data_IF_627976783218
#
_entry.id   IF_627976783218
#
_cell.length_a   1.000
_cell.length_b   1.000
_cell.length_c   1.000
_cell.angle_alpha   90.00
_cell.angle_beta   90.00
_cell.angle_gamma   90.00
#
_symmetry.space_group_name_H-M   'P 1'
#
loop_
_entity.id
_entity.type
_entity.pdbx_description
1 polymer ?
#
# COMPACT_ATOMS: atom_id res chain seq x y z
N UNK A 1 23.58 -9.73 -41.72
CA UNK A 1 22.71 -10.34 -40.96
C UNK A 1 23.20 -10.14 -39.32
N UNK A 2 24.69 -10.76 -39.38
CA UNK A 2 25.22 -10.66 -37.82
C UNK A 2 25.57 -9.16 -37.41
N UNK A 3 25.91 -8.19 -38.11
CA UNK A 3 25.62 -6.52 -37.36
C UNK A 3 24.33 -6.44 -36.67
N UNK A 4 23.11 -6.72 -37.23
CA UNK A 4 21.98 -6.84 -36.88
C UNK A 4 21.81 -7.35 -35.69
N UNK A 5 21.77 -8.54 -35.37
CA UNK A 5 22.05 -9.46 -34.34
C UNK A 5 22.82 -9.07 -33.05
N UNK A 6 24.14 -8.86 -33.40
CA UNK A 6 24.80 -7.61 -32.37
C UNK A 6 24.14 -6.57 -32.01
N UNK A 7 22.89 -5.91 -32.77
CA UNK A 7 22.95 -4.39 -32.52
C UNK A 7 21.63 -5.07 -31.65
N UNK A 8 20.78 -6.30 -32.12
CA UNK A 8 19.54 -6.45 -30.91
C UNK A 8 20.09 -7.20 -29.49
N UNK A 9 21.25 -8.05 -29.56
CA UNK A 9 22.29 -8.20 -28.25
C UNK A 9 22.30 -7.20 -27.21
N UNK A 10 22.43 -6.40 -27.95
CA UNK A 10 23.04 -5.06 -27.18
C UNK A 10 21.86 -4.14 -26.36
N UNK A 11 20.39 -4.18 -27.50
CA UNK A 11 19.19 -3.42 -26.87
C UNK A 11 18.57 -3.85 -25.92
N UNK A 12 18.73 -5.87 -25.92
CA UNK A 12 18.28 -6.43 -24.79
C UNK A 12 19.23 -6.14 -23.51
N UNK A 13 20.83 -6.13 -23.98
CA UNK A 13 21.91 -6.30 -22.78
C UNK A 13 21.09 -4.44 -21.70
N UNK A 14 21.09 -4.32 -22.79
CA UNK A 14 20.46 -2.39 -21.81
C UNK A 14 19.08 -2.66 -21.14
N UNK A 15 18.28 -3.03 -21.05
CA UNK A 15 16.97 -3.42 -21.11
C UNK A 15 17.21 -3.70 -19.03
N UNK A 16 16.87 -2.67 -17.89
CA UNK A 16 17.15 -3.01 -16.71
C UNK A 16 15.58 -3.29 -16.26
N UNK A 17 15.55 -4.11 -15.93
CA UNK A 17 14.57 -4.85 -15.02
C UNK A 17 14.50 -4.50 -13.62
N UNK A 18 14.05 -3.52 -13.05
CA UNK A 18 13.73 -2.58 -11.65
C UNK A 18 13.21 -3.90 -10.70
N UNK A 19 13.86 -4.48 -9.40
CA UNK A 19 12.58 -5.04 -8.66
C UNK A 19 12.20 -3.90 -7.81
N UNK A 20 10.61 -4.03 -7.92
CA UNK A 20 9.96 -2.83 -7.09
C UNK A 20 8.98 -3.29 -5.87
N UNK A 21 8.92 -2.87 -4.70
CA UNK A 21 7.85 -3.29 -3.47
C UNK A 21 7.42 -2.09 -3.23
N UNK A 22 5.71 -2.26 -4.21
CA UNK A 22 4.59 -1.30 -4.08
C UNK A 22 4.07 -1.37 -2.32
N UNK A 23 4.07 -0.74 -1.55
CA UNK A 23 3.04 -0.66 -0.22
C UNK A 23 1.75 0.09 -0.31
N UNK A 24 0.83 -1.02 -0.47
CA UNK A 24 -0.52 -0.46 -0.54
C UNK A 24 -1.60 -1.01 0.85
N UNK A 25 -1.34 -0.05 1.84
CA UNK A 25 -2.17 -0.12 3.16
C UNK A 25 -3.65 -0.50 3.38
N UNK A 26 -3.93 -1.08 3.80
CA UNK A 26 -5.71 -1.35 3.20
C UNK A 26 -5.76 -0.72 4.60
N UNK A 27 -6.57 0.80 3.97
CA UNK A 27 -7.59 1.29 4.87
C UNK A 27 -8.82 1.62 4.43
N UNK A 28 -10.01 1.54 5.12
CA UNK A 28 -11.18 1.92 4.65
C UNK A 28 -11.81 3.09 3.67
N UNK A 29 -10.96 3.92 4.42
CA UNK A 29 -11.01 5.66 3.25
C UNK A 29 -9.91 5.58 2.56
N UNK A 30 -9.35 4.89 1.87
CA UNK A 30 -8.64 4.83 0.92
C UNK A 30 -8.22 4.18 -0.09
N UNK A 31 -9.65 3.52 -0.52
CA UNK A 31 -10.05 2.24 -1.50
C UNK A 31 -9.75 3.11 -3.17
N UNK A 32 -9.86 4.44 -3.40
CA UNK A 32 -9.30 5.40 -4.62
C UNK A 32 -7.63 4.83 -4.34
N UNK A 33 -6.85 5.21 -3.86
CA UNK A 33 -5.46 4.95 -3.27
C UNK A 33 -5.38 3.49 -3.63
N UNK A 34 -6.11 2.27 -3.45
CA UNK A 34 -5.65 0.91 -3.73
C UNK A 34 -5.78 0.52 -4.44
N UNK A 35 -6.94 1.25 -5.64
CA UNK A 35 -7.07 1.33 -7.44
C UNK A 35 -5.81 1.96 -7.91
N UNK A 36 -5.33 3.10 -7.63
CA UNK A 36 -4.82 3.51 -8.33
C UNK A 36 -3.03 2.88 -8.26
N UNK A 37 -2.97 2.29 -6.69
CA UNK A 37 -1.59 1.90 -6.74
C UNK A 37 -1.56 0.78 -7.32
N UNK A 38 -2.61 -0.52 -7.16
CA UNK A 38 -2.69 -1.22 -7.81
C UNK A 38 -2.77 -1.51 -9.35
N UNK A 39 -3.32 -0.77 -10.46
CA UNK A 39 -3.30 -0.06 -11.75
C UNK A 39 -1.85 0.56 -11.90
N UNK A 40 -1.10 1.06 -10.82
CA UNK A 40 0.38 1.53 -11.47
C UNK A 40 0.90 0.21 -11.36
N UNK A 41 1.00 -0.53 -10.27
CA UNK A 41 1.94 -1.86 -10.07
C UNK A 41 1.60 -2.73 -11.39
N UNK A 42 0.13 -2.69 -12.04
CA UNK A 42 0.07 -3.52 -13.50
C UNK A 42 0.65 -3.13 -14.14
N UNK A 43 0.73 -1.52 -14.52
CA UNK A 43 1.53 -0.82 -15.46
C UNK A 43 3.17 -0.88 -15.30
N UNK A 44 3.65 -1.43 -14.47
CA UNK A 44 5.21 -1.33 -14.24
C UNK A 44 5.52 -2.57 -14.60
N UNK A 45 4.55 -3.81 -14.38
CA UNK A 45 4.82 -5.27 -14.17
C UNK A 45 5.09 -5.72 -15.94
N UNK A 46 3.76 -5.16 -16.85
CA UNK A 46 3.58 -4.61 -17.92
C UNK A 46 5.26 -4.27 -18.61
N UNK A 47 5.35 -2.82 -18.59
CA UNK A 47 6.75 -2.42 -18.53
C UNK A 47 8.38 -3.77 -18.60
N UNK A 48 7.82 -4.64 -18.16
CA UNK A 48 8.95 -5.53 -17.85
C UNK A 48 9.56 -5.44 -16.15
N UNK A 49 8.88 -4.69 -15.44
CA UNK A 49 9.15 -4.79 -13.91
C UNK A 49 9.06 -5.70 -12.97
N UNK A 50 9.87 -6.42 -12.12
CA UNK A 50 9.44 -7.27 -11.04
C UNK A 50 8.71 -6.43 -9.97
N UNK A 51 7.39 -6.20 -10.20
CA UNK A 51 6.24 -5.89 -9.05
C UNK A 51 5.98 -6.69 -7.73
N UNK A 52 6.24 -6.01 -7.14
CA UNK A 52 5.74 -7.02 -5.07
C UNK A 52 5.24 -6.23 -4.62
N UNK A 53 3.84 -6.15 -4.24
CA UNK A 53 2.72 -5.69 -3.85
C UNK A 53 2.56 -6.02 -2.36
N UNK A 54 2.95 -5.19 -1.12
CA UNK A 54 2.87 -5.32 -0.17
C UNK A 54 1.89 -4.88 0.84
N UNK A 55 0.66 -5.04 1.38
CA UNK A 55 -1.04 -4.60 2.16
C UNK A 55 -0.59 -5.20 3.54
N UNK A 56 -0.79 -4.13 3.97
CA UNK A 56 -1.41 -4.95 5.41
C UNK A 56 -2.77 -4.53 5.80
N UNK A 57 -3.09 -5.94 6.16
CA UNK A 57 -4.76 -5.77 6.75
C UNK A 57 -4.63 -4.97 8.06
N UNK A 58 -5.95 -4.30 8.12
CA UNK A 58 -5.98 -3.66 9.31
C UNK A 58 -7.46 -3.66 9.95
N UNK A 59 -8.48 -3.65 9.08
CA UNK A 59 -9.56 -4.55 9.84
C UNK A 59 -10.64 -4.73 8.41
N UNK A 60 -11.66 -5.31 7.93
CA UNK A 60 -12.41 -5.68 7.44
C UNK A 60 -12.33 -6.01 6.19
N UNK A 61 -13.33 -7.20 5.96
CA UNK A 61 -12.73 -7.91 4.67
C UNK A 61 -13.06 -7.21 3.02
N UNK A 62 -11.95 -6.40 3.09
CA UNK A 62 -11.95 -5.72 1.40
C UNK A 62 -10.30 -6.46 0.80
N UNK A 63 -10.53 -7.78 0.49
CA UNK A 63 -9.48 -8.24 -0.55
C UNK A 63 -9.35 -7.98 -2.04
N UNK A 64 -9.95 -6.42 -1.39
CA UNK A 64 -9.33 -4.85 -2.89
C UNK A 64 -8.14 -5.16 -2.79
N UNK A 65 -7.34 -5.26 -3.51
CA UNK A 65 -5.80 -5.00 -3.91
C UNK A 65 -5.78 -3.94 -4.83
N UNK A 66 -6.31 -3.97 -6.01
CA UNK A 66 -6.64 -3.06 -7.19
C UNK A 66 -5.74 -3.59 -8.27
N UNK A 67 -5.36 -4.49 -8.08
CA UNK A 67 -4.00 -5.01 -9.42
C UNK A 67 -4.50 -6.76 -9.83
N UNK A 68 -3.95 -6.45 -10.93
CA UNK A 68 -4.53 -8.05 -11.18
C UNK A 68 -3.22 -8.48 -11.95
N UNK A 69 -2.25 -8.29 -12.06
CA UNK A 69 -1.41 -8.81 -12.60
C UNK A 69 -0.18 -9.34 -11.91
N UNK A 70 0.17 -8.53 -10.73
CA UNK A 70 0.81 -8.35 -9.32
C UNK A 70 0.99 -9.47 -8.53
N UNK A 71 2.14 -9.86 -8.09
CA UNK A 71 2.11 -10.92 -6.97
C UNK A 71 1.91 -10.05 -5.77
N UNK A 72 0.83 -9.91 -4.65
CA UNK A 72 0.38 -9.46 -3.73
C UNK A 72 0.28 -10.53 -2.70
N UNK A 73 1.66 -9.77 -1.47
CA UNK A 73 1.31 -10.63 -0.24
C UNK A 73 0.66 -9.27 0.78
N UNK A 74 -0.31 -10.23 1.24
CA UNK A 74 -1.13 -9.62 2.20
C UNK A 74 -0.63 -10.18 3.63
N UNK A 75 -0.50 -9.21 4.84
CA UNK A 75 0.15 -10.05 5.53
C UNK A 75 -0.92 -9.29 6.76
N UNK A 76 -1.91 -9.66 7.38
CA UNK A 76 -2.94 -9.61 8.86
C UNK A 76 -2.33 -9.27 9.72
N UNK A 77 -2.53 -8.15 10.13
CA UNK A 77 -2.10 -7.63 11.46
C UNK A 77 -3.18 -8.28 12.32
N UNK A 78 -3.30 -8.76 13.38
CA UNK A 78 -4.37 -9.23 14.09
C UNK A 78 -4.77 -7.29 14.52
N UNK A 79 -6.03 -6.89 14.18
CA UNK A 79 -6.07 -5.56 14.62
C UNK A 79 -7.05 -6.25 15.80
N UNK A 80 -6.65 -6.05 17.35
CA UNK A 80 -7.62 -6.19 18.08
C UNK A 80 -8.50 -4.95 18.05
N UNK A 81 -8.15 -3.65 17.10
CA UNK A 81 -9.12 -2.55 17.44
C UNK A 81 -9.42 -2.68 16.18
N UNK A 82 -11.32 -3.55 16.53
CA UNK A 82 -12.14 -2.99 15.93
C UNK A 82 -12.41 -1.30 16.36
N UNK A 83 -11.53 -0.49 15.37
CA UNK A 83 -11.81 0.63 15.00
C UNK A 83 -13.11 1.14 14.12
N UNK A 84 -14.17 1.54 14.76
CA UNK A 84 -15.18 1.92 14.51
C UNK A 84 -15.35 3.11 13.40
N UNK A 85 -14.34 2.81 12.51
CA UNK A 85 -13.95 3.94 11.30
C UNK A 85 -15.22 3.94 9.99
N UNK A 86 -16.32 2.96 10.32
CA UNK A 86 -17.21 2.76 9.12
C UNK A 86 -17.81 4.50 9.33
N UNK A 87 -18.26 5.23 10.55
CA UNK A 87 -18.89 5.87 10.74
C UNK A 87 -18.32 7.29 10.39
N UNK A 88 -16.80 7.40 10.63
CA UNK A 88 -15.65 8.45 10.28
C UNK A 88 -15.63 8.35 8.85
N UNK A 89 -15.35 7.73 7.54
CA UNK A 89 -15.47 7.07 6.79
C UNK A 89 -16.62 7.86 5.98
N UNK A 90 -17.47 7.06 6.16
CA UNK A 90 -18.46 7.55 5.72
C UNK A 90 -18.71 9.16 5.94
N UNK A 91 -18.61 9.57 6.81
CA UNK A 91 -18.59 11.09 7.31
C UNK A 91 -17.68 11.45 6.57
N UNK A 92 -16.34 11.67 6.37
CA UNK A 92 -15.55 12.30 5.32
C UNK A 92 -15.73 12.57 4.14
N UNK A 93 -16.78 12.31 3.73
CA UNK A 93 -17.08 12.60 2.42
C UNK A 93 -18.55 13.37 2.10
N UNK A 94 -19.07 13.16 3.26
CA UNK A 94 -20.40 13.75 3.55
C UNK A 94 -20.68 15.02 4.67
N UNK A 95 -19.27 14.84 5.08
CA UNK A 95 -19.77 16.49 6.09
C UNK A 95 -19.08 17.45 5.48
N UNK A 96 -19.86 18.50 5.75
CA UNK A 96 -19.41 19.94 5.04
C UNK A 96 -18.33 20.45 6.30
N UNK A 97 -17.87 19.29 6.96
CA UNK A 97 -16.93 19.80 8.18
C UNK A 97 -15.47 20.57 7.52
N UNK A 98 -14.94 21.30 8.05
CA UNK A 98 -13.59 22.04 6.98
C UNK A 98 -12.53 20.81 7.69
N UNK A 99 -11.52 20.76 6.86
CA UNK A 99 -10.37 20.08 6.50
C UNK A 99 -9.72 19.94 8.23
N UNK A 100 -9.80 20.44 8.90
CA UNK A 100 -9.00 21.09 10.20
C UNK A 100 -9.96 20.06 11.02
N UNK A 101 -11.23 19.43 10.94
CA UNK A 101 -11.82 18.12 11.91
C UNK A 101 -11.10 17.09 11.50
N UNK A 102 -10.88 16.78 9.94
CA UNK A 102 -10.05 15.99 9.60
C UNK A 102 -8.72 15.46 10.14
N UNK A 103 -8.29 16.81 10.15
CA UNK A 103 -6.88 17.26 10.42
C UNK A 103 -6.42 16.13 11.77
N UNK A 104 -7.48 16.86 12.75
CA UNK A 104 -7.97 16.51 14.51
C UNK A 104 -8.24 14.81 14.29
N UNK A 105 -8.91 14.37 13.51
CA UNK A 105 -8.90 12.64 13.45
C UNK A 105 -7.49 12.19 13.25
N UNK A 106 -6.97 12.98 11.91
CA UNK A 106 -5.43 12.29 11.73
C UNK A 106 -4.57 11.93 12.32
N UNK A 107 -4.20 13.27 13.47
CA UNK A 107 -3.55 13.44 14.61
C UNK A 107 -3.97 12.48 15.48
N UNK A 108 -5.15 12.06 16.19
CA UNK A 108 -5.51 11.17 17.19
C UNK A 108 -4.96 9.61 16.69
N UNK A 109 -5.42 9.31 15.14
CA UNK A 109 -4.98 8.47 14.49
C UNK A 109 -3.27 8.12 14.49
N UNK A 110 -2.71 9.20 14.11
CA UNK A 110 -0.90 9.00 14.48
C UNK A 110 -0.93 8.88 15.80
N UNK A 111 -1.48 9.75 17.02
CA UNK A 111 -0.90 9.01 18.20
C UNK A 111 -1.44 7.79 18.82
N UNK A 112 -2.26 6.84 18.64
CA UNK A 112 -2.65 6.09 18.83
C UNK A 112 -1.85 4.82 17.90
N UNK A 113 -1.73 5.25 17.11
CA UNK A 113 -0.08 4.58 16.03
C UNK A 113 1.15 4.71 16.83
N UNK A 114 1.70 5.62 17.44
CA UNK A 114 3.02 6.19 17.72
C UNK A 114 3.40 5.33 19.16
N UNK A 115 1.69 5.15 20.33
CA UNK A 115 1.77 4.70 21.42
C UNK A 115 1.94 2.80 20.69
N UNK A 116 1.26 2.61 20.05
CA UNK A 116 1.33 1.13 19.45
C UNK A 116 2.57 1.13 18.94
N UNK A 117 3.84 1.58 18.22
CA UNK A 117 4.79 1.11 18.29
C UNK A 117 5.94 0.98 18.95
N UNK A 118 5.50 1.76 20.37
CA UNK A 118 6.55 2.09 21.47
C UNK A 118 5.89 0.82 22.32
N UNK A 119 4.41 0.00 22.33
CA UNK A 119 4.52 -0.97 22.76
C UNK A 119 5.07 -2.26 22.18
N UNK A 120 5.04 -2.46 21.17
CA UNK A 120 4.98 -3.47 20.34
C UNK A 120 6.61 -3.58 20.48
N UNK A 121 7.82 -2.73 20.52
CA UNK A 121 8.83 -2.78 20.44
C UNK A 121 9.44 -3.04 21.97
N UNK A 122 8.50 -2.88 22.83
CA UNK A 122 8.68 -3.46 24.28
C UNK A 122 8.48 -4.84 24.06
N UNK A 123 7.12 -5.10 23.90
CA UNK A 123 6.53 -6.83 23.41
C UNK A 123 8.10 -7.52 22.72
N UNK A 124 8.77 -7.35 21.95
CA UNK A 124 9.71 -8.04 21.05
C UNK A 124 10.86 -7.79 22.11
N UNK A 125 11.40 -7.03 22.59
CA UNK A 125 12.82 -6.26 23.30
C UNK A 125 13.25 -6.02 22.34
N UNK A 126 12.85 -5.31 21.41
CA UNK A 126 13.39 -4.06 20.85
C UNK A 126 13.42 -3.05 21.42
N UNK A 127 15.01 -2.32 21.58
CA UNK A 127 15.31 -0.98 22.18
C UNK A 127 14.67 0.09 21.33
N UNK A 128 13.95 0.74 21.26
CA UNK A 128 13.54 2.08 20.37
C UNK A 128 14.88 2.95 20.29
#
# INVERSE_FOLDING_TARGET
MLKIFAALCFIVASCNCAKILIYNPEYAFARSHRYFLGELSDILAEAGHTVVMYQPHFDGDTNVTGSKNVKVHIITRASELDLKLPDFVEQIWTTDESIFEAEKVMNELHEISAERHKTYAKIKGRKL
#
